data_IF_869738772160
#
_entry.id   IF_869738772160
#
_cell.length_a   1.000
_cell.length_b   1.000
_cell.length_c   1.000
_cell.angle_alpha   90.00
_cell.angle_beta   90.00
_cell.angle_gamma   90.00
#
_symmetry.space_group_name_H-M   'P 1'
#
loop_
_entity.id
_entity.type
_entity.pdbx_description
1 polymer ?
#
# COMPACT_ATOMS: atom_id res chain seq x y z
N UNK A 1 0.66 -12.69 7.89
CA UNK A 1 0.62 -13.59 7.06
C UNK A 1 -0.56 -14.78 7.84
N UNK A 2 -0.38 -14.68 8.89
CA UNK A 2 -1.23 -16.16 9.59
C UNK A 2 -2.54 -15.99 9.37
N UNK A 3 -2.79 -14.85 9.37
CA UNK A 3 -4.79 -14.57 9.39
C UNK A 3 -5.21 -14.89 8.31
N UNK A 4 -4.04 -15.15 6.52
CA UNK A 4 -4.89 -15.07 5.44
C UNK A 4 -4.64 -16.52 5.34
N UNK A 5 -4.12 -17.40 6.39
CA UNK A 5 -3.68 -19.00 6.19
C UNK A 5 -4.86 -19.73 7.10
N UNK A 6 -4.85 -20.72 6.49
CA UNK A 6 -5.75 -21.97 7.34
C UNK A 6 -5.29 -22.15 9.11
N UNK A 7 -6.10 -22.41 10.45
CA UNK A 7 -5.71 -22.38 11.43
C UNK A 7 -4.77 -22.99 11.40
N UNK A 8 -4.20 -24.00 10.73
CA UNK A 8 -3.06 -25.20 10.78
C UNK A 8 -2.14 -25.58 10.34
N UNK A 9 -2.28 -24.77 8.73
CA UNK A 9 -1.17 -23.89 8.36
C UNK A 9 0.24 -24.02 8.74
N UNK A 10 1.31 -24.87 8.35
CA UNK A 10 2.92 -24.00 9.18
C UNK A 10 3.96 -23.15 7.90
N UNK A 11 4.17 -22.28 8.30
CA UNK A 11 4.98 -21.39 7.29
C UNK A 11 6.75 -21.65 7.76
N UNK A 12 7.27 -22.07 7.10
CA UNK A 12 9.16 -21.79 7.22
C UNK A 12 9.16 -20.79 7.08
N UNK A 13 10.49 -20.48 8.15
CA UNK A 13 10.90 -19.16 8.38
C UNK A 13 11.78 -18.68 6.99
N UNK A 14 11.97 -19.38 6.11
CA UNK A 14 12.73 -18.89 4.75
C UNK A 14 10.87 -18.42 4.22
N UNK A 15 10.03 -18.45 4.08
CA UNK A 15 8.73 -18.25 3.17
C UNK A 15 8.47 -16.55 4.55
N UNK A 16 8.87 -16.68 5.73
CA UNK A 16 8.52 -15.68 6.55
C UNK A 16 9.64 -14.05 6.22
N UNK A 17 10.69 -14.81 5.94
CA UNK A 17 11.77 -13.48 5.47
C UNK A 17 11.52 -13.48 4.13
N UNK A 18 11.18 -14.14 2.85
CA UNK A 18 10.61 -13.91 1.54
C UNK A 18 9.80 -13.24 1.71
N UNK A 19 8.31 -13.00 2.47
CA UNK A 19 7.76 -12.35 2.42
C UNK A 19 8.06 -10.73 2.70
N UNK A 20 8.54 -11.35 4.04
CA UNK A 20 9.26 -9.68 4.62
C UNK A 20 9.66 -8.71 3.50
N UNK A 21 11.20 -9.80 2.77
CA UNK A 21 11.84 -8.82 1.59
C UNK A 21 10.20 -8.13 0.51
N UNK A 22 9.51 -9.15 0.31
CA UNK A 22 8.86 -8.47 -0.87
C UNK A 22 8.04 -7.33 -0.42
N UNK A 23 7.56 -7.24 0.95
CA UNK A 23 6.82 -6.47 1.97
C UNK A 23 7.83 -5.28 1.86
N UNK A 24 8.66 -4.70 2.14
CA UNK A 24 9.79 -3.89 2.29
C UNK A 24 10.10 -3.39 0.60
N UNK A 25 10.17 -4.26 -0.12
CA UNK A 25 10.16 -3.49 -1.35
C UNK A 25 8.83 -3.15 -2.01
N UNK A 26 7.62 -3.94 -1.69
CA UNK A 26 6.45 -3.08 -1.93
C UNK A 26 6.22 -2.07 -1.73
N UNK A 27 6.58 -1.75 -0.07
CA UNK A 27 6.35 -0.09 0.48
C UNK A 27 7.33 0.77 -0.55
N UNK A 28 8.51 0.45 -0.88
CA UNK A 28 9.39 1.54 -1.84
C UNK A 28 9.21 1.35 -2.91
N UNK A 29 8.42 0.93 -3.93
CA UNK A 29 7.59 0.60 -5.29
C UNK A 29 6.71 1.58 -5.20
N UNK A 30 6.14 1.09 -4.33
CA UNK A 30 4.53 2.15 -4.29
C UNK A 30 4.68 3.48 -3.84
N UNK A 31 5.63 3.78 -2.91
CA UNK A 31 6.45 4.96 -2.75
C UNK A 31 7.09 5.59 -3.54
N UNK A 32 7.69 5.19 -4.32
CA UNK A 32 8.58 5.90 -5.91
C UNK A 32 8.03 6.29 -6.59
N UNK A 33 6.53 5.38 -6.77
CA UNK A 33 5.16 5.78 -8.12
C UNK A 33 4.39 6.77 -7.57
N UNK A 34 3.95 7.26 -6.29
CA UNK A 34 3.49 8.12 -5.87
C UNK A 34 4.20 9.66 -5.69
N UNK A 35 6.15 9.37 -5.55
CA UNK A 35 6.78 10.30 -5.85
C UNK A 35 6.82 10.93 -6.76
N UNK A 36 6.97 10.19 -8.06
CA UNK A 36 6.77 10.02 -9.74
C UNK A 36 5.86 10.91 -10.07
N UNK A 37 4.37 10.80 -9.54
CA UNK A 37 2.81 11.05 -9.79
C UNK A 37 2.99 12.97 -9.18
N UNK A 38 3.51 12.81 -7.77
CA UNK A 38 3.77 13.99 -7.10
C UNK A 38 4.54 14.80 -7.87
N UNK A 39 6.17 15.04 -8.18
CA UNK A 39 6.66 15.37 -9.08
C UNK A 39 6.20 15.78 -10.49
N UNK A 40 5.67 14.68 -11.14
CA UNK A 40 5.03 15.14 -12.77
C UNK A 40 3.85 16.09 -12.30
N UNK A 41 2.91 16.14 -11.16
CA UNK A 41 2.13 17.59 -11.31
C UNK A 41 3.12 18.56 -10.26
N UNK A 42 4.66 18.76 -10.77
CA UNK A 42 4.77 19.73 -9.96
C UNK A 42 4.79 19.88 -8.21
N UNK A 43 4.32 19.24 -7.40
CA UNK A 43 4.38 19.21 -5.96
C UNK A 43 5.53 18.59 -5.60
N UNK A 44 5.89 19.21 -4.23
CA UNK A 44 6.53 18.05 -3.58
C UNK A 44 6.54 17.83 -2.25
N UNK A 45 4.99 17.61 -2.08
CA UNK A 45 4.69 17.12 -0.81
C UNK A 45 3.61 15.63 -1.20
N UNK A 46 4.29 14.77 -0.93
CA UNK A 46 3.02 13.72 -1.31
C UNK A 46 1.65 13.72 -0.67
N UNK A 47 0.45 13.41 -1.77
CA UNK A 47 -0.97 13.27 -0.82
C UNK A 47 -1.30 11.81 -1.16
N UNK A 48 -1.98 11.55 0.15
CA UNK A 48 -3.21 10.68 0.03
C UNK A 48 -3.12 9.81 -0.86
N UNK A 49 -3.66 10.69 -1.97
CA UNK A 49 -4.19 10.34 -3.60
C UNK A 49 -3.04 9.53 -4.04
N UNK A 50 -2.04 10.56 -4.22
CA UNK A 50 -1.01 10.03 -4.65
C UNK A 50 -0.57 8.94 -4.23
N UNK A 51 -0.80 7.80 -3.48
CA UNK A 51 -0.69 6.82 -2.69
C UNK A 51 -2.06 6.21 -3.03
N UNK A 52 -3.07 6.59 -3.44
CA UNK A 52 -3.98 5.88 -3.91
C UNK A 52 -3.92 5.61 -4.99
N UNK A 53 -3.83 6.41 -5.90
CA UNK A 53 -3.41 6.59 -7.45
C UNK A 53 -2.20 5.25 -7.70
N UNK A 54 -1.25 5.30 -7.05
CA UNK A 54 0.07 4.27 -7.29
C UNK A 54 -0.65 3.14 -7.12
N UNK A 55 -1.17 3.01 -6.26
CA UNK A 55 -1.83 1.36 -5.60
C UNK A 55 -2.65 0.69 -7.06
N UNK A 56 -3.26 2.14 -8.16
CA UNK A 56 -3.90 1.28 -9.09
C UNK A 56 -3.33 1.36 -10.28
N UNK A 57 -1.97 2.45 -10.74
CA UNK A 57 -0.82 2.18 -11.75
C UNK A 57 -0.33 1.09 -12.01
N UNK A 58 -0.18 0.62 -10.49
CA UNK A 58 0.35 -0.30 -10.57
C UNK A 58 -0.18 -2.24 -10.34
N UNK A 59 -1.54 -1.78 -10.68
CA UNK A 59 -2.43 -2.63 -10.64
C UNK A 59 -2.78 -3.97 -9.41
N UNK A 60 -2.44 -3.01 -8.63
CA UNK A 60 -3.23 -2.92 -6.74
C UNK A 60 -4.62 -2.89 -6.91
N UNK A 61 -5.51 -2.87 -8.04
CA UNK A 61 -7.01 -2.25 -8.17
C UNK A 61 -7.65 -2.39 -7.27
N UNK A 62 -7.63 -3.80 -6.03
CA UNK A 62 -8.40 -4.02 -4.93
C UNK A 62 -8.54 -3.35 -3.77
N UNK A 63 -7.18 -2.67 -3.63
CA UNK A 63 -6.94 -1.58 -2.70
C UNK A 63 -7.30 -0.09 -2.69
N UNK A 64 -7.71 0.17 -3.73
CA UNK A 64 -8.14 1.63 -4.23
C UNK A 64 -9.29 1.92 -3.10
N UNK A 65 -10.63 1.41 -3.49
CA UNK A 65 -11.65 1.43 -2.80
C UNK A 65 -11.88 1.08 -1.21
N UNK A 66 -11.18 0.06 -0.29
CA UNK A 66 -11.00 0.45 1.07
C UNK A 66 -9.93 1.35 1.40
N UNK A 67 -9.07 1.92 0.58
CA UNK A 67 -8.44 2.93 0.96
C UNK A 67 -8.94 4.38 1.14
N UNK A 68 -10.01 4.59 -0.14
CA UNK A 68 -10.42 5.91 0.01
C UNK A 68 -11.54 5.82 0.95
N UNK A 69 -12.25 4.67 0.95
CA UNK A 69 -13.19 4.44 2.45
C UNK A 69 -12.31 4.38 3.80
N UNK A 70 -11.46 4.46 3.77
CA UNK A 70 -10.71 4.89 4.77
C UNK A 70 -9.99 6.21 4.99
N UNK A 71 -9.30 6.88 3.91
CA UNK A 71 -9.08 8.32 3.91
C UNK A 71 -10.45 8.98 4.40
N UNK A 72 -11.38 8.95 3.84
CA UNK A 72 -12.54 9.53 4.21
C UNK A 72 -13.43 9.67 5.20
N UNK A 73 -13.26 8.45 5.97
CA UNK A 73 -13.12 7.92 7.50
C UNK A 73 -12.32 8.33 8.36
N UNK A 74 -11.01 8.51 7.86
CA UNK A 74 -9.99 9.12 8.66
C UNK A 74 -10.25 10.67 9.04
N UNK A 75 -10.35 11.70 7.97
CA UNK A 75 -11.62 13.08 7.79
C UNK A 75 -12.29 13.51 8.30
N UNK A 76 -12.92 12.67 8.88
CA UNK A 76 -14.33 12.73 9.22
C UNK A 76 -13.89 12.59 11.05
N UNK A 77 -13.06 12.02 11.19
CA UNK A 77 -12.63 12.00 12.36
C UNK A 77 -11.94 13.38 12.89
N UNK A 78 -11.00 14.15 12.20
CA UNK A 78 -10.57 14.95 12.15
C UNK A 78 -10.91 16.37 12.40
N UNK A 79 -12.73 16.04 12.17
CA UNK A 79 -13.38 17.61 12.10
C UNK A 79 -14.57 17.46 13.49
#
# INVERSE_FOLDING_TARGET
MRRALPPNAKISNDAKEAVQHCVTEFISFITSEAIQKCQHEGRRIIKPEDVISAMEELGFDDYKEPLDLFLKKYRMRDQ
#
